data_IF_862080251186
#
_entry.id   IF_862080251186
#
_cell.length_a   1.000
_cell.length_b   1.000
_cell.length_c   1.000
_cell.angle_alpha   90.00
_cell.angle_beta   90.00
_cell.angle_gamma   90.00
#
_symmetry.space_group_name_H-M   'P 1'
#
loop_
_entity.id
_entity.type
_entity.pdbx_description
1 polymer ?
#
# COMPACT_ATOMS: atom_id res chain seq x y z
N UNK A 1 -23.94 -6.77 32.30
CA UNK A 1 -24.34 -8.40 32.50
C UNK A 1 -24.58 -8.75 31.04
N UNK A 2 -23.09 -9.78 30.88
CA UNK A 2 -23.02 -10.00 29.16
C UNK A 2 -24.29 -11.32 29.36
N UNK A 3 -25.00 -11.84 27.85
CA UNK A 3 -25.82 -13.02 28.20
C UNK A 3 -24.24 -13.75 26.88
N UNK A 4 -23.56 -15.02 27.31
CA UNK A 4 -23.30 -16.07 26.43
C UNK A 4 -24.65 -16.79 25.28
N UNK A 5 -24.19 -15.73 24.23
CA UNK A 5 -24.95 -16.48 22.94
C UNK A 5 -24.57 -18.17 23.50
N UNK A 6 -25.34 -19.10 23.13
CA UNK A 6 -25.13 -20.46 23.34
C UNK A 6 -24.70 -21.35 22.24
N UNK A 7 -23.82 -21.73 22.43
CA UNK A 7 -22.98 -22.98 21.59
C UNK A 7 -24.70 -23.61 20.99
N UNK A 8 -24.63 -23.74 20.05
CA UNK A 8 -25.86 -24.84 19.66
C UNK A 8 -24.69 -25.57 18.06
N UNK A 9 -24.34 -26.86 18.95
CA UNK A 9 -23.41 -27.22 18.23
C UNK A 9 -23.55 -27.82 16.46
N UNK A 10 -23.44 -27.10 15.81
CA UNK A 10 -22.90 -27.19 14.24
C UNK A 10 -21.57 -27.49 14.28
N UNK A 11 -20.96 -28.30 13.63
CA UNK A 11 -19.65 -28.98 13.16
C UNK A 11 -19.56 -27.89 12.79
N UNK A 12 -18.85 -27.06 13.08
CA UNK A 12 -17.52 -26.37 12.49
C UNK A 12 -16.04 -26.24 12.41
N UNK A 13 -15.73 -26.64 10.44
CA UNK A 13 -14.67 -26.71 10.23
C UNK A 13 -13.55 -25.93 10.97
N UNK A 14 -14.14 -24.37 11.30
CA UNK A 14 -12.98 -23.49 11.23
C UNK A 14 -12.33 -23.80 12.45
N UNK A 15 -11.12 -23.22 12.92
CA UNK A 15 -10.42 -23.22 13.93
C UNK A 15 -10.13 -21.53 14.36
N UNK A 16 -11.08 -21.37 15.43
CA UNK A 16 -12.08 -19.94 16.27
C UNK A 16 -10.03 -19.08 16.38
N UNK A 17 -8.88 -19.79 16.46
CA UNK A 17 -7.87 -19.14 16.57
C UNK A 17 -7.33 -18.60 15.02
N UNK A 18 -7.33 -19.54 14.52
CA UNK A 18 -6.35 -18.96 12.86
C UNK A 18 -8.11 -17.78 12.63
N UNK A 19 -9.28 -18.22 12.43
CA UNK A 19 -10.79 -16.76 12.15
C UNK A 19 -10.13 -15.74 12.92
N UNK A 20 -9.79 -15.85 14.44
CA UNK A 20 -9.71 -14.82 15.19
C UNK A 20 -8.85 -13.90 14.36
N UNK A 21 -7.27 -14.61 14.44
CA UNK A 21 -6.49 -13.91 14.15
C UNK A 21 -6.33 -13.45 12.09
N UNK A 22 -7.09 -14.17 11.20
CA UNK A 22 -7.49 -13.80 10.15
C UNK A 22 -8.36 -12.27 10.10
N UNK A 23 -9.11 -12.40 10.80
CA UNK A 23 -10.06 -11.47 11.33
C UNK A 23 -9.57 -9.96 11.68
N UNK A 24 -8.60 -9.95 12.56
CA UNK A 24 -7.81 -8.58 13.20
C UNK A 24 -6.45 -8.41 12.61
N UNK A 25 -6.41 -8.86 11.37
CA UNK A 25 -5.37 -9.11 10.25
C UNK A 25 -3.97 -9.21 10.72
N UNK A 26 -3.56 -10.09 11.87
CA UNK A 26 -2.62 -10.39 12.11
C UNK A 26 -2.08 -11.81 11.26
N UNK A 27 -2.09 -11.54 10.42
CA UNK A 27 -1.74 -12.50 9.17
C UNK A 27 -0.72 -13.87 9.57
N UNK A 28 0.32 -12.64 10.13
CA UNK A 28 1.73 -13.57 10.43
C UNK A 28 1.60 -15.10 11.80
N UNK A 29 0.39 -14.47 12.58
CA UNK A 29 0.44 -15.44 13.80
C UNK A 29 -0.72 -16.60 13.26
N UNK A 30 -1.71 -16.19 12.15
CA UNK A 30 -2.63 -16.90 11.61
C UNK A 30 -1.69 -17.89 10.70
N UNK A 31 -0.96 -17.41 9.75
CA UNK A 31 0.32 -18.34 9.21
C UNK A 31 0.76 -19.66 9.67
N UNK A 32 1.63 -18.84 11.46
CA UNK A 32 2.02 -19.41 12.30
C UNK A 32 1.04 -21.45 12.62
N UNK A 33 -0.04 -20.41 13.16
CA UNK A 33 -1.25 -21.40 13.58
C UNK A 33 -1.66 -22.63 12.51
N UNK A 34 -1.70 -21.81 11.19
CA UNK A 34 -2.37 -22.54 10.32
C UNK A 34 -0.83 -24.18 9.48
N UNK A 35 0.55 -23.37 9.66
CA UNK A 35 1.77 -24.22 9.75
C UNK A 35 1.65 -25.45 10.66
N UNK A 36 0.91 -25.19 11.72
CA UNK A 36 1.09 -26.04 13.09
C UNK A 36 0.12 -26.81 12.61
N UNK A 37 -1.06 -26.42 12.55
CA UNK A 37 -2.19 -27.50 11.88
C UNK A 37 -2.05 -28.37 10.87
N UNK A 38 -1.27 -27.75 9.97
CA UNK A 38 -0.97 -28.85 8.62
C UNK A 38 -0.71 -29.95 8.78
N UNK A 39 0.49 -29.91 10.02
CA UNK A 39 1.31 -30.88 9.97
C UNK A 39 0.42 -32.06 10.48
N UNK A 40 -0.70 -31.72 11.21
CA UNK A 40 -1.76 -32.98 11.57
C UNK A 40 -2.77 -33.38 11.09
N UNK A 41 -3.27 -32.40 10.23
CA UNK A 41 -4.38 -32.78 9.36
C UNK A 41 -3.96 -34.03 8.11
N UNK A 42 -5.02 -34.49 8.38
CA UNK A 42 -4.91 -36.03 7.28
C UNK A 42 -5.42 -35.52 5.60
N UNK A 43 -4.15 -35.94 4.51
CA UNK A 43 -4.41 -35.70 3.20
C UNK A 43 -5.66 -35.15 2.65
N UNK A 44 -5.84 -34.23 1.64
CA UNK A 44 -6.97 -34.27 0.76
C UNK A 44 -8.21 -34.33 1.77
N UNK A 45 -8.34 -33.93 3.42
CA UNK A 45 -9.44 -33.95 4.54
C UNK A 45 -10.19 -32.65 4.05
N UNK A 46 -11.31 -32.29 4.15
CA UNK A 46 -12.04 -30.76 4.91
C UNK A 46 -11.00 -29.86 5.66
N UNK A 47 -10.44 -30.59 6.52
CA UNK A 47 -9.63 -29.17 7.63
C UNK A 47 -8.47 -29.10 6.32
N UNK A 48 -7.74 -29.98 5.87
CA UNK A 48 -6.74 -29.57 4.74
C UNK A 48 -6.94 -28.45 3.65
N UNK A 49 -8.23 -28.69 3.25
CA UNK A 49 -8.86 -27.64 2.06
C UNK A 49 -8.93 -26.31 3.10
N UNK A 50 -9.76 -26.29 4.07
CA UNK A 50 -9.85 -24.87 4.71
C UNK A 50 -8.76 -24.57 5.22
N UNK A 51 -7.93 -25.13 5.89
CA UNK A 51 -6.44 -24.45 5.87
C UNK A 51 -5.30 -24.29 5.09
N UNK A 52 -5.83 -24.57 3.91
CA UNK A 52 -4.85 -24.10 2.60
C UNK A 52 -5.76 -22.77 1.98
N UNK A 53 -6.95 -23.00 2.21
CA UNK A 53 -8.02 -21.45 1.98
C UNK A 53 -7.63 -20.35 2.59
N UNK A 54 -7.72 -20.87 4.57
CA UNK A 54 -6.68 -19.83 5.07
C UNK A 54 -5.39 -19.17 4.78
N UNK A 55 -4.63 -19.77 4.62
CA UNK A 55 -3.46 -19.60 4.07
C UNK A 55 -3.50 -19.04 2.77
N UNK A 56 -4.12 -19.11 1.66
CA UNK A 56 -4.21 -18.38 1.03
C UNK A 56 -4.86 -17.37 1.30
N UNK A 57 -5.64 -16.72 1.84
CA UNK A 57 -6.21 -15.15 2.33
C UNK A 57 -5.16 -14.50 2.67
N UNK A 58 -4.24 -15.23 3.54
CA UNK A 58 -3.57 -14.60 4.91
C UNK A 58 -2.54 -14.19 3.73
N UNK A 59 -2.00 -14.45 2.42
CA UNK A 59 -0.95 -14.55 1.30
C UNK A 59 -1.77 -13.47 0.72
N UNK A 60 -2.73 -13.34 -0.03
CA UNK A 60 -3.17 -12.85 -0.73
C UNK A 60 -3.51 -10.81 -0.21
N UNK A 61 -4.39 -11.24 1.29
CA UNK A 61 -3.93 -9.59 2.09
C UNK A 61 -2.66 -9.08 2.86
N UNK A 62 -1.69 -10.26 2.73
CA UNK A 62 -0.02 -9.44 2.58
C UNK A 62 0.24 -9.14 0.93
N UNK A 63 -0.25 -9.04 0.19
CA UNK A 63 0.01 -8.95 -1.50
C UNK A 63 1.25 -10.22 -2.00
N UNK A 64 1.16 -11.15 -1.25
CA UNK A 64 2.32 -11.93 -1.67
C UNK A 64 1.25 -12.86 -2.44
N UNK A 65 0.95 -12.44 -3.84
CA UNK A 65 0.13 -13.52 -4.79
C UNK A 65 0.64 -14.38 -5.29
N UNK A 66 1.86 -14.92 -5.14
CA UNK A 66 2.42 -15.87 -6.08
C UNK A 66 2.27 -17.07 -4.71
N UNK A 67 2.31 -16.71 -3.35
CA UNK A 67 2.54 -17.74 -2.61
C UNK A 67 0.79 -18.25 -2.01
N UNK A 68 -0.29 -17.11 -2.86
CA UNK A 68 -1.42 -16.92 -2.51
C UNK A 68 -2.16 -17.77 -3.86
N UNK A 69 -1.88 -17.79 -4.60
CA UNK A 69 -1.62 -18.93 -5.96
C UNK A 69 -1.16 -20.16 -5.52
N UNK A 70 -0.27 -20.19 -5.13
CA UNK A 70 0.33 -21.90 -4.41
C UNK A 70 -0.86 -22.60 -3.72
N UNK A 71 -1.14 -21.86 -2.46
CA UNK A 71 -2.40 -22.08 -1.74
C UNK A 71 -3.95 -22.53 -2.54
N UNK A 72 -4.25 -21.35 -3.13
CA UNK A 72 -5.33 -21.24 -4.12
C UNK A 72 -5.65 -22.87 -4.91
N UNK A 73 -4.19 -23.08 -5.54
CA UNK A 73 -4.01 -24.16 -6.42
C UNK A 73 -4.34 -25.85 -5.82
N UNK A 74 -4.01 -25.57 -4.57
CA UNK A 74 -3.83 -26.77 -3.41
C UNK A 74 -5.09 -26.78 -2.64
N UNK A 75 -5.37 -25.53 -2.48
CA UNK A 75 -7.25 -25.58 -2.09
C UNK A 75 -8.27 -26.04 -2.53
N UNK A 76 -7.95 -25.41 -4.31
CA UNK A 76 -9.05 -26.00 -5.14
C UNK A 76 -8.72 -27.33 -5.35
N UNK A 77 -7.52 -27.90 -5.83
CA UNK A 77 -7.12 -29.21 -6.20
C UNK A 77 -8.13 -30.52 -4.63
N UNK A 78 -8.22 -30.19 -3.94
CA UNK A 78 -8.70 -30.72 -2.76
C UNK A 78 -10.55 -30.62 -2.68
N UNK A 79 -10.41 -29.68 -2.83
CA UNK A 79 -12.25 -28.97 -2.83
C UNK A 79 -13.36 -29.90 -3.44
N UNK A 80 -12.52 -29.85 -5.28
CA UNK A 80 -12.60 -30.44 -6.20
C UNK A 80 -13.27 -31.92 -6.68
N UNK A 81 -11.96 -32.16 -6.02
CA UNK A 81 -11.91 -33.57 -5.11
C UNK A 81 -13.42 -34.22 -4.03
N UNK A 82 -13.14 -33.55 -3.03
CA UNK A 82 -14.44 -33.58 -2.30
C UNK A 82 -15.80 -33.30 -2.92
N UNK A 83 -16.00 -32.50 -3.59
CA UNK A 83 -16.85 -32.13 -4.37
C UNK A 83 -17.23 -33.17 -5.87
N UNK A 84 -16.69 -33.76 -5.81
CA UNK A 84 -16.77 -34.94 -6.75
C UNK A 84 -17.11 -36.22 -6.20
N UNK A 85 -18.09 -36.46 -4.67
CA UNK A 85 -18.38 -37.60 -4.08
C UNK A 85 -17.16 -38.69 -4.15
N UNK A 86 -15.88 -39.01 -5.01
CA UNK A 86 -15.17 -39.69 -4.44
C UNK A 86 -14.44 -40.10 -3.00
N UNK A 87 -14.62 -38.48 -2.10
CA UNK A 87 -14.12 -38.88 -0.68
C UNK A 87 -14.77 -39.29 -0.05
N UNK A 88 -16.44 -39.81 0.13
CA UNK A 88 -17.20 -40.93 0.54
C UNK A 88 -17.74 -39.80 2.33
N UNK A 89 -17.96 -38.69 1.63
CA UNK A 89 -18.48 -37.79 2.47
C UNK A 89 -19.71 -37.79 3.49
N UNK A 90 -19.91 -37.93 4.58
CA UNK A 90 -21.00 -37.69 5.28
C UNK A 90 -21.80 -36.95 4.92
N UNK A 91 -23.54 -36.44 5.31
CA UNK A 91 -24.31 -35.82 4.75
C UNK A 91 -23.88 -35.03 5.78
N UNK A 92 -23.48 -34.92 7.13
CA UNK A 92 -23.26 -33.56 7.73
C UNK A 92 -21.70 -32.82 7.28
N UNK A 93 -21.29 -33.33 6.32
CA UNK A 93 -19.76 -32.34 6.07
C UNK A 93 -20.19 -31.92 4.70
N UNK A 94 -21.32 -32.56 3.81
CA UNK A 94 -21.79 -31.89 3.03
C UNK A 94 -21.77 -29.93 2.95
N UNK A 95 -22.35 -29.77 3.88
CA UNK A 95 -22.84 -28.33 3.99
C UNK A 95 -21.34 -27.69 3.88
N UNK A 96 -20.74 -28.02 5.35
CA UNK A 96 -19.29 -26.92 5.60
C UNK A 96 -18.63 -27.18 4.28
N UNK A 97 -18.48 -28.08 3.11
CA UNK A 97 -17.69 -28.41 2.23
C UNK A 97 -18.43 -27.32 1.25
N UNK A 98 -19.75 -27.23 1.15
CA UNK A 98 -20.05 -25.87 0.20
C UNK A 98 -19.82 -24.69 0.65
N UNK A 99 -19.85 -24.32 1.92
CA UNK A 99 -19.31 -23.35 2.61
C UNK A 99 -18.19 -22.90 2.50
N UNK A 100 -17.35 -23.95 2.41
CA UNK A 100 -15.94 -23.98 2.34
C UNK A 100 -15.49 -23.43 0.80
N UNK A 101 -16.33 -24.01 -0.17
CA UNK A 101 -16.14 -23.65 -1.89
C UNK A 101 -16.54 -22.12 -1.88
N UNK A 102 -17.68 -22.02 -1.28
CA UNK A 102 -17.98 -20.15 -1.93
C UNK A 102 -16.99 -19.52 -1.22
N UNK A 103 -16.31 -19.83 0.39
CA UNK A 103 -15.11 -18.83 0.45
C UNK A 103 -14.05 -19.41 -0.21
N UNK A 104 -13.66 -20.10 -0.52
CA UNK A 104 -12.65 -20.38 -1.58
C UNK A 104 -12.75 -19.47 -2.74
N UNK A 105 -13.92 -19.80 -3.43
CA UNK A 105 -14.19 -18.99 -4.88
C UNK A 105 -14.21 -17.40 -4.36
N UNK A 106 -14.83 -16.70 -3.97
CA UNK A 106 -14.65 -15.32 -3.09
C UNK A 106 -13.24 -15.20 -2.92
N UNK A 107 -12.72 -15.77 -2.22
CA UNK A 107 -11.28 -15.25 -2.15
C UNK A 107 -10.14 -15.01 -3.21
N UNK A 108 -10.29 -16.55 -4.17
CA UNK A 108 -9.83 -16.76 -5.53
C UNK A 108 -10.69 -15.77 -6.78
N UNK A 109 -11.17 -15.40 -6.16
CA UNK A 109 -11.71 -14.37 -7.39
C UNK A 109 -10.80 -12.85 -7.53
N UNK A 110 -10.77 -12.89 -5.95
CA UNK A 110 -9.70 -11.52 -5.61
C UNK A 110 -8.31 -11.43 -6.36
N UNK A 111 -8.18 -12.81 -5.84
CA UNK A 111 -6.84 -13.42 -6.67
C UNK A 111 -6.40 -13.51 -7.67
N UNK A 112 -7.67 -13.60 -8.67
CA UNK A 112 -7.66 -13.64 -10.10
C UNK A 112 -7.70 -12.25 -10.88
N UNK A 113 -8.77 -11.33 -10.25
CA UNK A 113 -8.57 -9.74 -10.39
C UNK A 113 -7.37 -9.42 -10.26
N UNK A 114 -6.35 -9.57 -9.01
CA UNK A 114 -4.84 -9.44 -8.85
C UNK A 114 -3.92 -9.60 -9.50
N UNK A 115 -4.44 -10.53 -10.62
CA UNK A 115 -3.13 -11.52 -11.78
C UNK A 115 -4.18 -11.19 -13.27
N UNK A 116 -5.13 -10.05 -13.17
CA UNK A 116 -5.46 -9.54 -14.28
C UNK A 116 -5.93 -10.63 -15.11
N UNK A 117 -6.76 -11.72 -14.67
CA UNK A 117 -7.65 -12.65 -15.16
C UNK A 117 -8.97 -12.31 -14.88
N UNK A 118 -9.42 -11.61 -15.51
CA UNK A 118 -10.74 -11.21 -15.34
C UNK A 118 -12.29 -11.74 -16.04
N UNK A 119 -11.56 -12.46 -16.91
CA UNK A 119 -12.50 -13.89 -17.55
C UNK A 119 -12.91 -15.00 -16.32
N UNK A 120 -11.79 -15.11 -15.93
CA UNK A 120 -12.04 -16.60 -14.66
C UNK A 120 -12.44 -16.14 -13.89
N UNK A 121 -12.07 -14.44 -13.15
CA UNK A 121 -12.59 -14.21 -11.86
C UNK A 121 -14.15 -13.81 -11.86
N UNK A 122 -14.89 -13.25 -13.56
CA UNK A 122 -16.34 -13.41 -13.36
C UNK A 122 -16.85 -14.65 -13.41
N UNK A 123 -16.57 -16.13 -13.79
CA UNK A 123 -16.35 -17.44 -13.78
C UNK A 123 -16.53 -18.08 -12.38
N UNK A 124 -15.67 -17.54 -11.51
CA UNK A 124 -15.55 -17.52 -9.66
C UNK A 124 -16.38 -17.10 -9.55
N UNK A 125 -17.00 -16.05 -9.66
CA UNK A 125 -17.97 -15.03 -8.75
C UNK A 125 -19.10 -15.48 -9.24
N UNK A 126 -19.64 -15.55 -10.49
CA UNK A 126 -21.00 -16.51 -10.58
C UNK A 126 -21.18 -17.40 -10.34
N UNK A 127 -19.99 -18.60 -10.11
CA UNK A 127 -20.13 -19.78 -9.24
C UNK A 127 -19.92 -19.55 -7.79
N UNK A 128 -20.09 -18.75 -7.48
CA UNK A 128 -19.77 -18.03 -6.14
C UNK A 128 -21.60 -17.86 -5.23
N UNK A 129 -22.00 -16.43 -6.27
CA UNK A 129 -23.09 -16.27 -6.07
C UNK A 129 -24.22 -17.15 -6.17
N UNK A 130 -24.23 -18.23 -7.53
CA UNK A 130 -25.32 -19.33 -7.76
C UNK A 130 -25.16 -20.17 -6.14
N UNK A 131 -23.97 -20.57 -5.72
CA UNK A 131 -24.19 -21.56 -4.65
C UNK A 131 -24.07 -21.03 -3.39
N UNK A 132 -24.27 -19.11 -3.07
CA UNK A 132 -24.62 -18.70 -2.16
C UNK A 132 -25.82 -18.25 -2.10
N UNK A 133 -26.63 -18.08 -2.74
CA UNK A 133 -28.25 -18.45 -3.30
C UNK A 133 -29.07 -19.46 -2.82
N UNK A 134 -28.38 -20.54 -3.73
CA UNK A 134 -28.77 -22.27 -2.68
C UNK A 134 -28.82 -22.18 -1.38
N UNK A 135 -27.88 -21.34 -1.07
CA UNK A 135 -27.62 -21.82 0.95
C UNK A 135 -27.75 -20.66 1.56
N UNK A 136 -28.93 -19.92 1.18
CA UNK A 136 -29.36 -18.55 1.71
C UNK A 136 -30.54 -19.17 2.91
N UNK A 137 -30.56 -19.85 3.37
CA UNK A 137 -31.37 -20.67 4.74
C UNK A 137 -30.32 -20.27 6.10
N UNK A 138 -28.89 -20.35 5.76
CA UNK A 138 -27.97 -19.82 6.53
C UNK A 138 -27.63 -17.93 7.05
N UNK A 139 -28.15 -17.52 7.95
CA UNK A 139 -28.08 -16.19 7.94
C UNK A 139 -26.62 -15.96 8.31
N UNK A 140 -25.86 -16.94 8.41
CA UNK A 140 -23.93 -16.60 8.74
C UNK A 140 -23.15 -16.74 6.88
N UNK A 141 -23.83 -16.85 6.21
CA UNK A 141 -23.66 -16.88 4.74
C UNK A 141 -23.65 -15.18 3.94
N UNK A 142 -24.49 -14.36 4.29
CA UNK A 142 -25.53 -13.56 3.77
C UNK A 142 -24.35 -12.88 3.44
N UNK A 143 -23.30 -11.97 4.62
CA UNK A 143 -22.45 -11.50 3.89
C UNK A 143 -21.52 -11.63 2.76
N UNK A 144 -21.06 -13.12 2.62
CA UNK A 144 -20.23 -13.40 1.85
C UNK A 144 -20.77 -12.98 0.16
N UNK A 145 -21.89 -13.63 -0.09
CA UNK A 145 -22.79 -12.94 -0.84
C UNK A 145 -23.33 -11.81 -1.21
N UNK A 146 -23.44 -10.96 0.20
CA UNK A 146 -23.29 -9.15 -0.23
C UNK A 146 -21.71 -9.22 -1.09
N UNK A 147 -20.71 -9.36 -0.35
CA UNK A 147 -19.26 -8.93 -0.69
C UNK A 147 -18.49 -9.18 -2.02
N UNK A 148 -19.34 -10.80 -2.79
CA UNK A 148 -19.47 -11.24 -3.99
C UNK A 148 -20.34 -10.40 -4.77
N UNK A 149 -21.43 -10.12 -4.79
CA UNK A 149 -21.93 -8.99 -5.33
C UNK A 149 -21.50 -7.52 -5.88
N UNK A 150 -21.00 -7.48 -4.22
CA UNK A 150 -20.54 -5.45 -4.52
C UNK A 150 -18.79 -6.41 -5.37
N UNK A 151 -18.57 -6.88 -5.48
CA UNK A 151 -16.89 -7.24 -5.84
C UNK A 151 -17.28 -7.35 -7.38
N UNK A 152 -18.56 -8.04 -7.42
CA UNK A 152 -19.02 -7.97 -9.69
C UNK A 152 -19.40 -6.87 -9.81
N UNK A 153 -19.70 -5.88 -9.15
CA UNK A 153 -20.50 -4.94 -9.28
C UNK A 153 -19.29 -3.84 -9.57
N UNK A 154 -18.03 -3.88 -8.46
CA UNK A 154 -16.91 -3.11 -8.80
C UNK A 154 -16.14 -3.65 -10.42
N UNK A 155 -16.36 -4.56 -10.71
CA UNK A 155 -15.58 -5.31 -11.72
C UNK A 155 -16.41 -4.55 -13.15
N UNK A 156 -17.93 -4.52 -12.95
CA UNK A 156 -19.14 -4.32 -13.83
C UNK A 156 -18.66 -2.72 -14.52
N UNK A 157 -18.67 -2.27 -13.06
CA UNK A 157 -18.39 -0.33 -13.26
C UNK A 157 -16.76 -0.33 -13.74
N UNK A 158 -16.23 -1.03 -13.56
CA UNK A 158 -14.30 -0.87 -14.29
C UNK A 158 -14.63 -1.11 -15.67
N UNK A 159 -15.27 -1.89 -16.61
CA UNK A 159 -15.44 -2.38 -17.02
C UNK A 159 -16.49 -1.02 -18.14
N UNK A 160 -17.31 -0.30 -17.19
CA UNK A 160 -18.08 0.94 -18.29
C UNK A 160 -19.69 0.60 -18.01
N UNK A 161 -20.26 -0.86 -17.65
CA UNK A 161 -21.19 -1.55 -17.68
C UNK A 161 -22.09 -1.11 -16.26
N UNK A 162 -22.22 0.22 -16.38
CA UNK A 162 -22.74 1.62 -14.76
C UNK A 162 -23.65 0.85 -14.62
N UNK A 163 -24.84 0.51 -15.36
CA UNK A 163 -26.51 -0.08 -15.10
C UNK A 163 -26.65 -1.30 -14.52
N UNK A 164 -25.23 -2.21 -14.72
CA UNK A 164 -25.00 -3.88 -14.21
C UNK A 164 -24.89 -3.44 -13.29
N UNK A 165 -23.73 -2.85 -12.71
CA UNK A 165 -23.52 -2.56 -11.81
C UNK A 165 -24.14 -2.16 -10.52
N UNK A 166 -24.86 -0.91 -11.21
CA UNK A 166 -26.22 -0.35 -10.16
C UNK A 166 -26.93 -1.63 -9.85
N UNK A 167 -27.67 -2.39 -10.46
CA UNK A 167 -28.52 -3.06 -9.99
C UNK A 167 -27.97 -4.50 -8.95
N UNK A 168 -26.58 -4.70 -9.79
CA UNK A 168 -25.79 -5.63 -8.62
C UNK A 168 -26.07 -5.08 -6.90
N UNK A 169 -25.48 -3.72 -7.03
CA UNK A 169 -25.40 -2.98 -5.70
C UNK A 169 -26.51 -2.63 -4.79
N UNK A 170 -27.57 -2.63 -6.20
CA UNK A 170 -29.10 -2.64 -5.05
C UNK A 170 -29.48 -3.80 -4.86
N UNK A 171 -29.20 -5.17 -5.44
CA UNK A 171 -29.34 -6.46 -5.06
C UNK A 171 -28.73 -6.71 -3.60
N UNK A 172 -27.52 -6.69 -3.42
CA UNK A 172 -26.36 -6.74 -2.08
C UNK A 172 -26.69 -6.00 -0.98
N UNK A 173 -27.30 -4.21 -1.35
CA UNK A 173 -27.91 -3.74 0.03
C UNK A 173 -29.51 -4.26 0.18
N UNK A 174 -30.16 -4.94 -0.57
CA UNK A 174 -31.32 -5.56 -0.32
C UNK A 174 -31.22 -7.22 0.30
N UNK A 175 -29.83 -7.88 0.16
CA UNK A 175 -29.24 -8.74 0.58
C UNK A 175 -29.07 -8.65 2.33
N UNK A 176 -27.96 -7.79 2.63
CA UNK A 176 -28.02 -7.13 3.69
C UNK A 176 -28.80 -6.20 4.58
N UNK A 177 -29.76 -6.12 4.21
CA UNK A 177 -30.74 -5.23 5.13
C UNK A 177 -31.49 -6.67 6.10
N UNK A 178 -31.19 -6.41 7.34
CA UNK A 178 -31.87 -7.34 8.04
C UNK A 178 -31.23 -8.66 8.39
N UNK A 179 -29.97 -8.83 7.92
CA UNK A 179 -29.22 -9.51 8.05
C UNK A 179 -28.37 -9.63 9.45
N UNK A 180 -28.10 -10.80 10.65
CA UNK A 180 -27.30 -10.42 11.53
C UNK A 180 -25.74 -10.64 11.64
N UNK A 181 -25.58 -11.23 10.43
CA UNK A 181 -24.14 -11.61 9.77
C UNK A 181 -23.76 -9.99 9.56
N UNK A 182 -24.35 -9.77 9.07
CA UNK A 182 -23.60 -8.02 8.14
C UNK A 182 -23.97 -7.04 9.29
N UNK A 183 -22.70 -5.98 9.26
CA UNK A 183 -22.57 -5.28 10.35
C UNK A 183 -22.97 -3.97 9.47
N UNK A 184 -23.86 -3.04 10.51
CA UNK A 184 -24.20 -1.48 9.99
C UNK A 184 -23.11 -0.61 9.30
N UNK A 185 -21.92 -1.27 9.42
CA UNK A 185 -21.10 -0.63 8.47
C UNK A 185 -20.93 -1.05 7.49
N UNK A 186 -20.59 -2.57 6.86
CA UNK A 186 -21.52 -3.14 5.75
C UNK A 186 -21.98 -2.35 5.20
N UNK A 187 -23.22 -2.13 5.65
CA UNK A 187 -24.40 -1.67 4.62
C UNK A 187 -24.22 -0.33 4.61
N UNK A 188 -23.88 0.62 5.58
CA UNK A 188 -23.17 2.00 5.11
C UNK A 188 -21.81 1.83 4.25
N UNK A 189 -21.29 1.30 3.69
CA UNK A 189 -20.47 0.63 2.45
C UNK A 189 -20.77 0.67 1.34
N UNK A 190 -21.92 -0.15 0.90
CA UNK A 190 -22.47 -0.84 0.13
C UNK A 190 -23.79 0.86 -0.34
N UNK A 191 -24.07 1.46 0.17
CA UNK A 191 -25.02 2.48 -0.04
C UNK A 191 -23.73 3.65 -0.26
N UNK A 192 -22.80 3.66 0.37
CA UNK A 192 -21.83 4.92 0.06
C UNK A 192 -21.46 3.83 -2.10
N UNK A 193 -21.22 3.20 -1.89
CA UNK A 193 -20.75 2.70 -3.30
C UNK A 193 -22.10 2.98 -4.42
N UNK A 194 -22.88 2.69 -4.08
CA UNK A 194 -24.13 2.84 -4.63
C UNK A 194 -24.48 4.64 -5.22
N UNK A 195 -23.94 5.10 -4.22
CA UNK A 195 -24.22 6.75 -4.19
C UNK A 195 -23.17 7.14 -5.36
N UNK A 196 -22.07 6.37 -5.16
CA UNK A 196 -21.10 6.75 -6.56
C UNK A 196 -21.65 6.18 -7.51
N UNK A 197 -21.85 4.90 -7.81
CA UNK A 197 -22.42 4.84 -9.20
C UNK A 197 -23.58 5.44 -9.76
N UNK A 198 -25.00 6.35 -8.93
CA UNK A 198 -25.61 7.10 -9.13
C UNK A 198 -24.54 8.37 -9.59
N UNK A 199 -24.00 8.87 -9.23
CA UNK A 199 -22.86 9.89 -9.23
C UNK A 199 -22.59 10.02 -10.71
N UNK A 200 -21.93 8.72 -10.87
CA UNK A 200 -21.05 8.44 -12.19
C UNK A 200 -22.15 8.33 -13.33
N UNK A 201 -22.97 7.50 -13.15
CA UNK A 201 -24.60 8.05 -14.41
C UNK A 201 -25.19 9.18 -14.31
N UNK A 202 -24.76 10.23 -13.41
CA UNK A 202 -25.63 11.54 -13.46
C UNK A 202 -26.40 11.51 -12.64
N UNK A 203 -27.26 10.65 -12.27
CA UNK A 203 -28.24 10.56 -11.02
C UNK A 203 -27.78 11.18 -9.59
N UNK A 204 -27.45 12.51 -9.41
CA UNK A 204 -26.87 13.55 -8.65
C UNK A 204 -27.85 13.38 -7.16
N UNK A 205 -29.06 13.26 -7.88
CA UNK A 205 -30.05 13.35 -6.52
C UNK A 205 -30.08 11.53 -5.97
N UNK A 206 -30.31 10.85 -6.61
CA UNK A 206 -30.54 9.48 -6.14
C UNK A 206 -29.05 9.41 -5.34
N UNK A 207 -27.86 9.86 -6.16
CA UNK A 207 -26.90 9.98 -5.11
C UNK A 207 -26.64 9.84 -3.66
N UNK A 208 -27.14 12.08 -3.74
CA UNK A 208 -27.35 12.43 -2.49
C UNK A 208 -27.99 11.73 -1.40
N UNK A 209 -28.97 10.91 -1.95
CA UNK A 209 -30.07 10.19 -1.03
C UNK A 209 -29.26 8.94 -0.27
N UNK A 210 -28.60 8.03 -1.09
CA UNK A 210 -27.74 6.95 -0.62
C UNK A 210 -26.46 7.32 0.51
N UNK A 211 -25.71 8.98 -0.13
CA UNK A 211 -24.42 9.17 0.37
C UNK A 211 -25.29 9.43 2.12
N UNK A 212 -26.37 10.51 2.11
CA UNK A 212 -27.22 11.05 3.61
C UNK A 212 -27.05 9.52 4.27
N UNK A 213 -27.61 8.16 3.38
CA UNK A 213 -28.34 6.76 4.39
C UNK A 213 -26.66 6.53 4.94
N UNK A 214 -25.54 6.50 4.01
CA UNK A 214 -24.12 5.73 4.51
C UNK A 214 -23.72 6.80 5.90
N UNK A 215 -23.73 8.12 5.65
CA UNK A 215 -23.60 9.40 6.61
C UNK A 215 -24.15 8.60 7.60
N UNK A 216 -25.56 8.90 7.67
CA UNK A 216 -26.30 8.62 8.85
C UNK A 216 -25.94 7.37 9.77
N UNK A 217 -25.81 6.19 9.51
CA UNK A 217 -25.07 4.66 9.65
C UNK A 217 -23.97 4.80 10.23
N UNK A 218 -22.60 5.46 9.72
CA UNK A 218 -21.41 6.02 9.74
C UNK A 218 -21.36 6.97 10.96
N UNK A 219 -22.08 8.08 11.21
CA UNK A 219 -22.42 8.80 12.24
C UNK A 219 -22.61 8.87 14.00
N UNK A 220 -23.16 8.10 13.27
CA UNK A 220 -24.06 7.08 14.87
C UNK A 220 -22.49 5.97 15.33
N UNK A 221 -20.97 6.15 14.83
CA UNK A 221 -20.71 5.60 15.02
C UNK A 221 -19.44 5.97 16.47
N UNK A 222 -19.45 5.39 17.34
CA UNK A 222 -18.13 6.20 18.63
C UNK A 222 -16.94 5.79 18.20
N UNK A 223 -16.64 5.06 16.73
CA UNK A 223 -15.09 4.28 16.93
C UNK A 223 -13.79 5.90 16.81
N UNK A 224 -14.15 6.34 16.83
CA UNK A 224 -13.08 7.69 16.39
C UNK A 224 -12.94 7.83 17.86
N UNK A 225 -13.77 7.74 19.05
CA UNK A 225 -13.16 8.11 20.04
C UNK A 225 -13.15 6.73 21.40
N UNK A 226 -13.16 5.62 20.31
CA UNK A 226 -12.94 4.38 21.26
C UNK A 226 -11.38 4.39 20.94
N UNK A 227 -10.66 3.83 21.92
CA UNK A 227 -9.31 2.88 21.52
C UNK A 227 -9.56 2.16 20.99
N UNK A 228 -8.51 1.67 19.78
CA UNK A 228 -8.76 0.48 19.06
C UNK A 228 -8.82 -0.78 19.89
N UNK A 229 -9.21 -1.98 19.97
CA UNK A 229 -8.82 -3.56 19.95
C UNK A 229 -9.41 -3.96 18.73
N UNK A 230 -8.08 -4.95 19.01
CA UNK A 230 -8.37 -6.07 17.50
C UNK A 230 -9.95 -6.62 18.22
N UNK A 231 -10.47 -6.52 16.95
CA UNK A 231 -11.67 -7.05 16.09
C UNK A 231 -11.53 -7.42 14.67
N UNK A 232 -12.88 -7.51 13.95
CA UNK A 232 -12.98 -7.84 12.84
C UNK A 232 -13.09 -6.19 11.90
N UNK A 233 -12.69 -6.07 10.49
CA UNK A 233 -12.36 -4.81 10.06
C UNK A 233 -13.91 -4.29 9.78
N UNK A 234 -14.69 -5.30 9.21
CA UNK A 234 -16.07 -5.21 9.10
C UNK A 234 -17.22 -4.35 10.18
N UNK A 235 -16.31 -4.64 11.35
CA UNK A 235 -16.90 -4.02 12.99
C UNK A 235 -16.63 -2.82 12.73
N UNK A 236 -15.76 -1.82 12.39
CA UNK A 236 -15.25 -0.54 12.49
C UNK A 236 -15.75 -0.11 10.82
N UNK A 237 -16.35 1.31 11.42
CA UNK A 237 -16.53 2.04 9.97
C UNK A 237 -15.35 2.51 9.64
N UNK A 238 -15.03 2.22 8.15
CA UNK A 238 -14.47 2.83 6.95
C UNK A 238 -15.02 4.20 6.38
N UNK A 239 -14.21 5.02 6.50
CA UNK A 239 -14.36 6.64 5.76
C UNK A 239 -13.74 6.79 4.84
N UNK A 240 -14.39 6.55 3.31
CA UNK A 240 -13.88 7.02 2.16
C UNK A 240 -14.05 7.90 1.93
N UNK A 241 -12.38 8.35 0.86
CA UNK A 241 -12.71 9.46 -0.17
C UNK A 241 -13.37 8.89 -1.30
N UNK A 242 -14.42 9.52 -1.44
CA UNK A 242 -15.41 9.07 -2.41
C UNK A 242 -15.73 10.52 -3.42
N UNK A 243 -15.14 11.24 -5.09
CA UNK A 243 -15.74 12.41 -5.69
C UNK A 243 -17.18 12.35 -5.60
N UNK A 244 -17.58 13.92 -5.00
CA UNK A 244 -18.84 14.14 -4.99
C UNK A 244 -19.81 13.80 -4.24
N UNK A 245 -19.12 12.71 -2.82
CA UNK A 245 -19.31 12.69 -1.44
C UNK A 245 -19.59 13.60 -0.65
N UNK A 246 -20.52 14.32 0.09
CA UNK A 246 -20.52 15.98 1.18
C UNK A 246 -19.84 15.71 1.97
N UNK A 247 -19.26 14.34 2.46
CA UNK A 247 -17.44 15.05 3.06
C UNK A 247 -16.40 14.62 2.83
N UNK A 248 -16.54 14.61 1.35
CA UNK A 248 -15.00 14.11 1.22
C UNK A 248 -15.01 15.47 -0.07
N UNK A 249 -13.88 16.13 -0.14
CA UNK A 249 -13.51 17.38 -0.84
C UNK A 249 -11.96 17.40 -1.29
N UNK A 250 -11.64 18.13 -2.70
CA UNK A 250 -10.59 18.00 -2.71
C UNK A 250 -9.66 19.24 -3.46
N UNK A 251 -8.42 19.50 -3.11
CA UNK A 251 -8.24 20.85 -3.37
C UNK A 251 -6.47 21.02 -3.79
N UNK A 252 -5.77 21.38 -4.93
CA UNK A 252 -5.04 21.53 -5.40
C UNK A 252 -3.94 23.16 -4.84
N UNK A 253 -2.98 22.01 -3.92
CA UNK A 253 -2.03 23.32 -3.70
C UNK A 253 -0.12 22.64 -4.08
N UNK A 254 0.05 23.64 -4.45
CA UNK A 254 1.73 23.71 -4.69
C UNK A 254 1.94 22.62 -5.59
N UNK A 255 0.48 21.87 -6.69
CA UNK A 255 0.95 21.10 -7.35
C UNK A 255 0.30 19.56 -7.10
N UNK A 256 -0.18 19.52 -5.90
CA UNK A 256 0.08 18.42 -5.31
C UNK A 256 -1.57 18.07 -5.16
N UNK A 257 -2.36 17.40 -4.76
CA UNK A 257 -3.71 17.05 -4.73
C UNK A 257 -3.84 16.55 -3.24
N UNK A 258 -4.70 17.77 -2.68
CA UNK A 258 -4.82 17.61 -1.28
C UNK A 258 -6.64 16.29 -1.47
N UNK A 259 -6.66 15.30 -0.59
CA UNK A 259 -7.96 14.85 -0.55
C UNK A 259 -8.16 15.23 0.93
N UNK A 260 -9.31 15.48 1.27
CA UNK A 260 -10.32 15.81 2.87
C UNK A 260 -11.51 14.83 2.48
N UNK A 261 -11.32 14.16 3.97
CA UNK A 261 -12.60 13.55 4.55
C UNK A 261 -13.11 14.04 5.83
N UNK A 262 -14.35 14.59 6.36
CA UNK A 262 -14.90 15.33 7.33
C UNK A 262 -16.00 14.59 7.40
N UNK A 263 -16.03 14.04 8.78
CA UNK A 263 -16.67 13.57 9.23
C UNK A 263 -17.44 14.30 10.56
N UNK A 264 -17.16 15.17 10.53
CA UNK A 264 -17.98 16.59 11.41
C UNK A 264 -17.11 16.52 13.01
N UNK A 265 -16.44 15.31 13.28
CA UNK A 265 -16.32 15.11 14.30
C UNK A 265 -14.78 15.29 15.18
N UNK A 266 -14.15 15.07 13.38
CA UNK A 266 -12.93 14.71 12.56
C UNK A 266 -12.67 15.01 11.71
N UNK A 267 -11.77 15.80 11.06
CA UNK A 267 -11.37 15.99 9.47
C UNK A 267 -10.01 15.54 9.31
N UNK A 268 -9.63 14.64 8.19
CA UNK A 268 -8.61 14.31 8.26
C UNK A 268 -8.37 14.20 6.83
N UNK A 269 -6.83 14.90 6.43
CA UNK A 269 -6.80 15.08 4.80
C UNK A 269 -5.42 14.73 4.56
N UNK A 270 -4.88 13.95 3.55
CA UNK A 270 -3.92 13.21 3.07
C UNK A 270 -3.62 13.56 1.68
N UNK A 271 -2.17 13.78 1.18
CA UNK A 271 -1.48 13.97 -0.10
C UNK A 271 -0.29 13.13 -0.30
N UNK A 272 0.10 13.01 -1.70
CA UNK A 272 0.95 11.85 -2.06
C UNK A 272 2.22 12.86 -1.92
N UNK A 273 3.43 12.48 -2.22
CA UNK A 273 4.34 13.02 -2.75
C UNK A 273 5.56 11.99 -2.84
N UNK A 274 6.63 11.97 -4.02
CA UNK A 274 7.76 11.53 -4.11
C UNK A 274 9.11 12.25 -3.62
N UNK A 275 9.21 11.17 -2.16
CA UNK A 275 10.98 12.11 -1.85
C UNK A 275 12.07 11.52 -2.55
N UNK A 276 12.08 12.49 -3.73
CA UNK A 276 13.47 12.48 -4.10
C UNK A 276 14.60 12.65 -2.98
N UNK A 277 14.42 12.99 -2.05
CA UNK A 277 16.03 13.57 -1.51
C UNK A 277 16.12 12.63 -0.06
N UNK A 278 15.40 11.62 0.32
CA UNK A 278 15.75 10.45 1.49
C UNK A 278 15.79 8.90 0.21
N UNK A 279 15.44 9.26 -1.08
CA UNK A 279 15.40 8.11 -2.22
C UNK A 279 14.52 7.74 -3.17
N UNK A 280 14.95 7.24 -4.43
CA UNK A 280 14.26 7.04 -5.15
C UNK A 280 13.06 6.16 -5.00
N UNK A 281 12.80 5.82 -3.86
CA UNK A 281 11.88 4.53 -3.46
C UNK A 281 10.97 5.27 -2.38
N UNK A 282 11.61 6.41 -1.93
CA UNK A 282 10.74 6.70 -1.19
C UNK A 282 9.40 7.84 -1.52
N UNK A 283 8.53 7.46 -0.40
CA UNK A 283 6.88 8.48 -0.49
C UNK A 283 6.52 8.64 0.80
N UNK A 284 6.42 10.08 0.83
CA UNK A 284 5.97 10.52 1.71
C UNK A 284 4.59 10.79 1.45
N UNK A 285 3.34 10.53 2.69
CA UNK A 285 1.82 10.79 3.02
C UNK A 285 1.94 11.61 3.65
N UNK A 286 1.68 13.01 3.42
CA UNK A 286 1.40 14.08 3.97
C UNK A 286 -0.16 14.31 4.78
N UNK A 287 -0.23 14.42 5.98
CA UNK A 287 -1.16 14.37 7.00
C UNK A 287 -2.01 15.39 7.50
N UNK A 288 -2.91 15.73 7.35
CA UNK A 288 -3.25 17.01 8.29
C UNK A 288 -4.69 16.40 9.34
N UNK A 289 -4.63 16.05 10.22
CA UNK A 289 -5.99 15.66 11.45
C UNK A 289 -6.23 16.82 12.11
N UNK A 290 -7.53 17.06 12.35
CA UNK A 290 -8.00 17.93 13.08
C UNK A 290 -8.90 17.16 13.52
N UNK A 291 -9.16 17.18 15.41
CA UNK A 291 -10.03 16.72 16.21
C UNK A 291 -10.70 17.94 16.63
N UNK A 292 -12.02 17.84 16.68
CA UNK A 292 -13.04 18.73 16.97
C UNK A 292 -14.03 17.72 18.27
N UNK A 293 -13.77 17.01 18.99
CA UNK A 293 -14.47 16.28 19.88
C UNK A 293 -13.45 16.84 21.27
N UNK A 294 -14.11 17.07 22.39
CA UNK A 294 -13.93 16.83 23.85
C UNK A 294 -12.86 15.40 24.36
N UNK A 295 -12.75 14.29 23.50
CA UNK A 295 -11.85 13.93 23.84
C UNK A 295 -10.53 13.55 22.93
N UNK A 296 -9.20 13.25 23.29
CA UNK A 296 -8.57 12.65 22.51
C UNK A 296 -8.77 11.82 21.91
N UNK A 297 -8.43 11.71 20.28
CA UNK A 297 -8.56 10.76 19.10
C UNK A 297 -6.86 9.95 19.21
N UNK A 298 -7.13 8.70 18.90
CA UNK A 298 -5.85 7.96 19.21
C UNK A 298 -5.36 7.77 17.49
N UNK A 299 -3.99 8.31 17.13
CA UNK A 299 -3.85 8.48 15.72
C UNK A 299 -2.94 6.85 15.46
N UNK A 300 -2.97 6.49 14.48
CA UNK A 300 -2.24 4.97 13.99
C UNK A 300 -2.30 4.51 15.11
N UNK A 301 -3.11 3.62 15.88
CA UNK A 301 -3.26 2.52 16.60
C UNK A 301 -2.66 1.13 15.88
N UNK A 302 -2.58 0.96 14.59
CA UNK A 302 -2.24 0.24 13.79
C UNK A 302 -1.21 1.01 12.86
N UNK A 303 -0.31 -0.07 11.98
CA UNK A 303 0.31 0.26 10.91
C UNK A 303 -0.57 1.18 9.57
N UNK A 304 -0.48 2.10 9.23
CA UNK A 304 -1.07 2.55 7.81
C UNK A 304 -0.76 1.73 6.89
N UNK A 305 -1.38 1.57 5.58
CA UNK A 305 -1.05 0.83 4.90
C UNK A 305 -1.50 1.34 3.65
N UNK A 306 -0.14 1.10 2.93
CA UNK A 306 0.04 2.31 0.85
C UNK A 306 0.07 0.69 0.20
N UNK A 307 -1.22 1.11 -0.51
CA UNK A 307 -1.31 0.02 -1.81
C UNK A 307 -0.84 0.69 -3.18
N UNK A 308 -0.20 0.02 -4.14
CA UNK A 308 -0.18 0.52 -5.41
C UNK A 308 -0.66 -0.45 -6.38
N UNK A 309 -1.69 -0.11 -6.96
CA UNK A 309 -2.41 -1.07 -7.70
C UNK A 309 -2.04 -1.38 -9.30
N UNK A 310 -1.56 -0.42 -9.97
CA UNK A 310 -1.19 -0.29 -11.15
C UNK A 310 0.37 -0.03 -11.34
N UNK A 311 1.65 -0.79 -11.98
CA UNK A 311 1.19 -1.62 -13.18
C UNK A 311 1.28 -3.20 -12.33
N UNK A 312 1.47 -3.50 -10.58
CA UNK A 312 1.40 -4.35 -10.49
C UNK A 312 1.14 -4.31 -8.99
N UNK A 313 0.30 -4.93 -8.41
CA UNK A 313 -0.09 -5.18 -6.55
C UNK A 313 1.28 -4.96 -6.11
N UNK A 314 1.95 -3.87 -5.34
CA UNK A 314 2.65 -3.80 -4.79
C UNK A 314 2.39 -2.98 -2.78
N UNK A 315 2.81 -3.23 -1.91
CA UNK A 315 2.44 -2.97 -0.99
C UNK A 315 3.59 -2.13 -0.24
N UNK A 316 3.47 -0.73 0.13
CA UNK A 316 4.33 0.39 0.58
C UNK A 316 4.13 -0.16 1.70
N UNK A 317 6.31 -0.69 2.05
CA UNK A 317 6.77 -0.64 3.64
C UNK A 317 6.73 0.65 4.18
N UNK A 318 6.14 0.52 5.34
CA UNK A 318 6.04 2.01 6.74
C UNK A 318 7.78 2.14 6.82
N UNK A 319 8.15 3.26 6.79
CA UNK A 319 9.95 3.47 7.42
C UNK A 319 8.97 4.05 8.48
N UNK A 320 10.14 3.99 9.63
CA UNK A 320 9.94 4.22 10.83
C UNK A 320 11.15 5.79 11.12
N UNK A 321 10.55 7.12 10.71
CA UNK A 321 11.23 8.55 10.44
C UNK A 321 12.63 8.81 11.12
N UNK A 322 12.48 7.84 12.80
CA UNK A 322 14.45 8.06 13.04
C UNK A 322 15.03 7.45 12.62
N UNK A 323 14.63 5.95 12.13
CA UNK A 323 15.05 5.28 11.49
C UNK A 323 15.71 5.37 10.35
N UNK A 324 15.28 6.37 9.11
CA UNK A 324 15.18 6.79 8.27
C UNK A 324 15.76 8.24 8.22
N UNK A 325 15.66 9.19 9.23
CA UNK A 325 16.64 10.09 9.11
C UNK A 325 18.09 10.02 9.78
N UNK A 326 18.23 8.52 10.37
CA UNK A 326 19.36 7.85 10.47
C UNK A 326 20.09 7.30 9.54
N UNK A 327 19.53 6.79 8.59
CA UNK A 327 19.91 6.04 7.11
C UNK A 327 20.56 7.27 6.08
N UNK A 328 19.73 8.23 6.25
CA UNK A 328 20.23 9.38 5.17
C UNK A 328 21.61 10.29 5.90
N UNK A 329 21.69 10.34 7.37
CA UNK A 329 22.55 11.03 7.50
C UNK A 329 24.24 9.87 7.08
N UNK A 330 23.81 8.73 7.07
CA UNK A 330 24.76 7.61 7.21
C UNK A 330 24.88 7.49 5.43
N UNK A 331 24.39 7.95 4.40
CA UNK A 331 24.39 7.87 3.17
C UNK A 331 24.93 9.61 2.88
N UNK A 332 24.64 10.24 3.39
CA UNK A 332 25.45 11.72 2.88
C UNK A 332 26.64 11.43 3.72
N UNK A 333 27.48 11.17 4.91
CA UNK A 333 28.47 10.96 5.01
C UNK A 333 29.55 9.97 3.97
N UNK A 334 28.50 8.73 3.78
CA UNK A 334 29.17 8.20 3.34
C UNK A 334 29.76 8.92 1.78
N UNK A 335 28.79 9.55 1.20
CA UNK A 335 29.01 10.19 -0.04
C UNK A 335 29.93 11.34 0.10
N UNK A 336 30.23 11.99 1.08
CA UNK A 336 30.98 13.22 1.63
C UNK A 336 32.45 12.55 1.41
N UNK A 337 32.37 11.47 2.17
CA UNK A 337 33.85 10.57 1.96
C UNK A 337 34.54 9.96 1.05
N UNK A 338 33.35 10.16 0.12
CA UNK A 338 33.82 9.57 -1.71
C UNK A 338 34.23 11.26 -2.10
N UNK A 339 33.75 12.12 -2.08
CA UNK A 339 34.13 13.33 -2.65
C UNK A 339 35.27 13.82 -1.94
N UNK A 340 35.68 13.34 -0.73
CA UNK A 340 37.03 14.24 -0.36
C UNK A 340 38.04 13.06 -0.85
N UNK A 341 37.55 12.02 -1.00
CA UNK A 341 38.74 11.09 -1.37
C UNK A 341 39.02 11.67 -2.80
N UNK A 342 37.61 11.73 -3.67
CA UNK A 342 38.33 12.00 -4.99
C UNK A 342 38.80 13.09 -5.12
N UNK A 343 38.61 14.10 -4.18
CA UNK A 343 39.37 15.07 -4.15
C UNK A 343 40.72 15.12 -4.18
N UNK A 344 41.19 14.72 -2.76
CA UNK A 344 42.45 13.67 -2.61
C UNK A 344 43.58 13.50 -3.32
N UNK A 345 43.14 12.15 -4.61
CA UNK A 345 43.03 11.82 -5.72
C UNK A 345 43.37 12.90 -6.78
N UNK A 346 42.52 13.99 -6.75
CA UNK A 346 42.85 14.84 -8.00
C UNK A 346 44.08 15.22 -8.54
N UNK A 347 45.23 14.99 -9.61
CA UNK A 347 46.07 15.48 -10.07
C UNK A 347 45.67 16.46 -10.78
N UNK A 348 46.61 17.60 -11.25
CA UNK A 348 46.94 18.39 -12.44
C UNK A 348 48.31 18.04 -13.00
N UNK A 349 47.76 18.03 -14.69
CA UNK A 349 49.13 17.54 -15.29
C UNK A 349 49.75 19.28 -15.59
N UNK A 350 51.15 19.08 -14.70
CA UNK A 350 52.02 20.38 -15.64
C UNK A 350 53.58 20.23 -16.18
N UNK A 351 52.92 20.85 -17.94
CA UNK A 351 54.25 21.05 -18.62
C UNK A 351 54.89 21.91 -17.87
N UNK A 352 56.27 21.45 -17.72
CA UNK A 352 57.57 21.50 -17.55
C UNK A 352 58.00 22.16 -18.91
N UNK A 353 58.67 23.31 -19.73
CA UNK A 353 59.51 23.68 -20.57
C UNK A 353 60.56 23.59 -19.91
N UNK A 354 61.99 22.83 -19.86
CA UNK A 354 63.04 23.39 -19.72
C UNK A 354 63.39 23.95 -21.29
N UNK A 355 63.84 25.07 -20.85
CA UNK A 355 64.88 25.96 -22.19
C UNK A 355 66.16 25.50 -21.95
N UNK A 356 66.79 24.83 -22.98
CA UNK A 356 67.92 24.55 -22.97
C UNK A 356 69.20 25.35 -23.17
N UNK A 357 69.98 25.42 -21.31
CA UNK A 357 70.93 26.15 -21.12
C UNK A 357 71.96 26.23 -22.23
N UNK A 358 72.16 25.39 -23.09
CA UNK A 358 73.38 25.02 -23.69
C UNK A 358 72.96 25.12 -25.29
N UNK A 359 73.35 26.12 -26.50
CA UNK A 359 73.55 26.39 -27.69
C UNK A 359 74.40 27.46 -27.85
N UNK A 360 75.47 27.44 -27.50
CA UNK A 360 76.87 27.80 -27.25
C UNK A 360 78.08 27.49 -27.95
N UNK A 361 77.70 26.07 -28.19
CA UNK A 361 78.65 25.41 -29.44
C UNK A 361 78.27 24.40 -30.22
N UNK A 362 78.09 25.43 -31.51
CA UNK A 362 77.62 24.90 -32.73
C UNK A 362 77.52 25.98 -33.83
N UNK A 363 78.85 26.78 -34.13
CA UNK A 363 78.92 27.68 -35.32
C UNK A 363 80.10 27.29 -35.65
N UNK A 364 80.35 26.25 -36.08
CA UNK A 364 81.50 25.87 -37.14
C UNK A 364 80.60 26.38 -38.37
N UNK A 365 81.07 27.37 -39.40
CA UNK A 365 80.29 27.49 -40.63
C UNK A 365 79.82 26.63 -41.75
N UNK A 366 78.87 27.06 -42.31
CA UNK A 366 78.76 27.33 -44.11
C UNK A 366 77.56 27.10 -44.39
N UNK A 367 77.13 28.61 -44.66
CA UNK A 367 76.05 28.52 -46.35
C UNK A 367 74.68 29.08 -45.86
N UNK A 368 74.66 29.93 -46.43
CA UNK A 368 73.33 30.31 -46.80
C UNK A 368 71.73 30.17 -46.41
N UNK A 369 70.47 30.76 -46.52
CA UNK A 369 69.43 30.64 -46.82
C UNK A 369 68.40 30.05 -46.37
N UNK A 370 67.31 30.19 -46.14
CA UNK A 370 66.12 30.15 -45.66
C UNK A 370 65.70 30.59 -44.83
N UNK A 371 64.55 31.73 -43.96
CA UNK A 371 63.02 31.54 -44.14
C UNK A 371 62.61 30.24 -44.83
N UNK A 372 62.06 30.08 -43.48
CA UNK A 372 60.81 28.41 -43.32
C UNK A 372 61.62 27.56 -43.10
N UNK A 373 62.09 27.18 -41.87
CA UNK A 373 62.00 25.93 -41.00
C UNK A 373 61.77 25.97 -39.62
N UNK A 374 60.58 26.24 -38.70
CA UNK A 374 59.71 24.88 -38.67
C UNK A 374 58.70 24.96 -37.49
N UNK A 375 57.68 25.15 -37.55
CA UNK A 375 56.76 25.40 -36.49
C UNK A 375 56.70 23.82 -35.92
N UNK A 376 57.51 22.95 -35.79
CA UNK A 376 57.02 21.36 -35.44
C UNK A 376 58.39 21.14 -34.40
N UNK A 377 57.60 21.08 -33.57
CA UNK A 377 57.96 19.75 -32.55
C UNK A 377 59.45 20.00 -31.90
N UNK A 378 59.40 20.71 -30.79
CA UNK A 378 60.26 20.36 -29.80
C UNK A 378 59.77 19.56 -28.80
N UNK A 379 59.63 18.32 -29.12
CA UNK A 379 59.08 17.27 -28.29
C UNK A 379 59.71 16.66 -27.21
N UNK A 380 60.79 16.90 -26.95
CA UNK A 380 62.04 17.05 -26.46
C UNK A 380 62.48 17.70 -24.73
N UNK A 381 62.18 18.69 -25.24
CA UNK A 381 62.16 19.83 -23.92
C UNK A 381 60.76 19.68 -22.75
N UNK A 382 59.70 19.10 -22.87
CA UNK A 382 58.75 19.22 -22.35
C UNK A 382 58.50 18.10 -21.52
N UNK A 383 58.48 18.34 -20.09
CA UNK A 383 58.18 17.44 -18.96
C UNK A 383 57.01 17.05 -18.77
N UNK A 384 56.46 16.29 -18.10
CA UNK A 384 54.89 15.80 -17.79
C UNK A 384 55.06 15.66 -16.87
N UNK A 385 54.00 16.21 -15.42
CA UNK A 385 54.83 15.61 -14.09
C UNK A 385 53.10 15.86 -13.54
N UNK A 386 52.81 14.92 -13.01
CA UNK A 386 51.18 15.41 -12.07
C UNK A 386 51.75 15.57 -10.92
N UNK A 387 50.62 16.76 -10.69
CA UNK A 387 51.14 16.99 -9.33
C UNK A 387 49.77 17.36 -8.98
N UNK A 388 49.83 17.38 -7.44
CA UNK A 388 48.46 17.37 -6.61
C UNK A 388 47.61 18.49 -7.38
N UNK A 389 46.15 18.60 -7.18
CA UNK A 389 45.47 19.82 -7.77
C UNK A 389 44.81 20.47 -6.33
N UNK A 390 45.63 20.97 -5.17
CA UNK A 390 45.12 21.28 -4.35
C UNK A 390 43.77 22.53 -4.60
N UNK A 391 43.74 22.65 -5.67
CA UNK A 391 42.36 23.48 -6.11
C UNK A 391 40.81 22.96 -6.20
N UNK A 392 41.35 21.85 -6.54
CA UNK A 392 39.92 20.53 -6.45
C UNK A 392 40.17 19.83 -5.75
N UNK A 393 41.05 19.49 -4.85
CA UNK A 393 40.81 19.05 -3.30
C UNK A 393 39.86 20.12 -2.72
N UNK A 394 40.37 21.41 -2.12
CA UNK A 394 39.49 22.39 -1.70
C UNK A 394 38.22 22.47 -1.98
N UNK A 395 37.85 22.46 -3.26
CA UNK A 395 37.04 22.75 -3.99
C UNK A 395 35.72 21.28 -3.41
N UNK A 396 36.63 20.42 -3.53
CA UNK A 396 35.85 18.54 -2.88
C UNK A 396 35.46 19.01 -1.97
N UNK A 397 36.33 19.48 -0.77
CA UNK A 397 36.03 19.68 0.98
C UNK A 397 34.99 20.63 0.95
N UNK A 398 34.96 21.17 0.10
CA UNK A 398 33.54 22.26 0.27
C UNK A 398 32.64 21.64 -0.17
N UNK A 399 32.62 21.24 -0.97
CA UNK A 399 31.01 20.27 -2.05
C UNK A 399 30.37 19.09 -0.71
N UNK A 400 31.79 18.44 0.11
CA UNK A 400 31.78 17.20 0.90
C UNK A 400 31.12 17.86 1.89
N UNK A 401 31.34 18.63 2.62
CA UNK A 401 30.72 19.53 3.52
C UNK A 401 29.31 20.15 3.03
N UNK A 402 28.95 20.79 2.38
CA UNK A 402 27.74 20.99 1.93
C UNK A 402 26.88 19.53 1.93
N UNK A 403 27.09 18.64 1.21
CA UNK A 403 26.30 17.31 1.21
C UNK A 403 26.28 16.81 2.95
N UNK A 404 26.87 16.46 3.66
CA UNK A 404 27.18 16.60 4.85
C UNK A 404 25.88 17.53 5.55
N UNK A 405 26.28 18.68 5.32
CA UNK A 405 25.04 19.22 6.02
C UNK A 405 23.55 19.58 5.55
N UNK A 406 23.15 19.32 3.89
CA UNK A 406 22.07 19.06 3.59
C UNK A 406 21.84 17.86 3.81
N UNK A 407 22.50 16.44 4.10
CA UNK A 407 21.95 15.40 4.57
C UNK A 407 21.28 15.71 6.31
N UNK A 408 22.25 16.04 7.11
CA UNK A 408 21.90 16.52 7.91
C UNK A 408 20.49 17.49 8.42
N UNK A 409 20.64 18.20 7.30
CA UNK A 409 19.23 18.85 7.69
C UNK A 409 18.02 18.13 7.13
N UNK A 410 18.38 17.54 5.91
CA UNK A 410 17.76 16.91 5.70
C UNK A 410 16.84 15.68 6.77
N UNK A 411 17.66 15.35 7.64
CA UNK A 411 17.56 14.61 8.83
C UNK A 411 16.78 14.82 9.66
N UNK A 412 17.11 16.25 9.94
CA UNK A 412 16.52 16.83 11.16
C UNK A 412 14.97 16.87 11.09
N UNK A 413 14.61 17.45 9.56
CA UNK A 413 13.21 18.09 9.31
C UNK A 413 12.47 16.57 8.77
N UNK A 414 13.48 15.39 8.55
CA UNK A 414 12.56 14.09 8.74
C UNK A 414 11.65 13.61 10.16
N UNK A 415 12.91 14.24 10.89
CA UNK A 415 12.36 13.69 12.71
C UNK A 415 11.68 14.63 13.43
N UNK A 416 11.80 16.12 12.26
CA UNK A 416 10.62 17.04 12.94
C UNK A 416 9.12 16.93 12.84
N UNK A 417 9.06 16.81 11.33
CA UNK A 417 7.77 16.47 10.51
C UNK A 417 7.47 14.91 10.84
N UNK A 418 7.89 14.21 11.12
CA UNK A 418 7.48 12.69 10.76
C UNK A 418 6.87 12.34 11.96
N UNK A 419 5.76 12.04 11.35
CA UNK A 419 4.35 11.35 12.45
C UNK A 419 4.43 10.16 12.80
N UNK A 420 4.38 9.65 13.70
CA UNK A 420 3.83 8.20 14.02
C UNK A 420 2.84 7.64 14.99
N UNK A 421 2.24 6.78 15.84
CA UNK A 421 1.61 7.12 16.70
C UNK A 421 1.72 7.53 18.12
N UNK A 422 0.17 8.35 18.19
CA UNK A 422 0.37 9.36 19.45
C UNK A 422 -1.07 9.75 19.77
N UNK A 423 -1.36 10.38 20.70
CA UNK A 423 -2.82 10.72 21.08
C UNK A 423 -2.93 12.38 20.76
N UNK A 424 -3.97 12.38 19.72
CA UNK A 424 -4.17 14.31 19.24
C UNK A 424 -4.96 14.75 20.32
N UNK A 425 -4.68 16.23 20.72
CA UNK A 425 -5.34 16.59 21.97
C UNK A 425 -6.92 17.05 21.71
N UNK A 426 -7.96 17.31 22.70
CA UNK A 426 -9.36 17.78 22.10
C UNK A 426 -8.91 19.15 21.58
N UNK A 427 -9.63 19.22 20.37
CA UNK A 427 -9.75 20.82 19.57
C UNK A 427 -8.12 20.98 19.23
N UNK A 428 -7.63 19.92 19.27
CA UNK A 428 -6.02 20.03 18.26
C UNK A 428 -5.97 19.79 17.17
N UNK A 429 -4.63 19.53 16.70
CA UNK A 429 -4.38 19.21 14.93
C UNK A 429 -2.65 18.78 15.39
N UNK A 430 -2.95 17.63 14.13
CA UNK A 430 -1.39 16.81 14.14
C UNK A 430 -1.78 17.34 12.51
N UNK A 431 0.42 17.49 11.84
CA UNK A 431 0.32 17.30 10.91
C UNK A 431 1.58 16.63 10.52
N UNK A 432 2.02 16.75 9.61
CA UNK A 432 3.29 16.06 9.59
C UNK A 432 3.46 15.02 8.35
N UNK A 433 4.32 14.04 8.34
CA UNK A 433 4.70 13.11 7.48
C UNK A 433 4.33 11.67 7.81
N UNK A 434 4.12 10.67 6.67
CA UNK A 434 4.35 9.57 7.35
C UNK A 434 4.99 9.00 6.17
N UNK A 435 6.48 7.47 6.23
CA UNK A 435 7.36 7.72 5.07
C UNK A 435 6.83 6.20 4.39
N UNK A 436 6.90 5.90 3.31
CA UNK A 436 6.68 4.58 3.15
C UNK A 436 7.95 4.22 1.84
N UNK A 437 8.42 3.15 1.47
CA UNK A 437 9.26 3.15 0.90
C UNK A 437 8.24 1.79 -0.52
N UNK A 438 8.58 2.46 -1.32
CA UNK A 438 8.01 1.31 -2.89
C UNK A 438 9.27 0.81 -3.94
N UNK A 439 8.98 -0.13 -4.27
CA UNK A 439 9.87 -0.69 -5.76
C UNK A 439 9.95 -0.11 -6.31
N UNK A 440 8.86 0.95 -7.37
CA UNK A 440 8.81 1.46 -8.47
C UNK A 440 7.71 2.88 -8.38
N UNK A 441 8.02 3.83 -7.61
CA UNK A 441 7.09 4.22 -7.47
C UNK A 441 6.50 5.83 -8.88
N UNK A 442 7.85 5.13 -9.48
CA UNK A 442 7.65 6.27 -10.98
C UNK A 442 6.30 5.65 -11.93
N UNK A 443 6.27 4.36 -11.59
CA UNK A 443 5.02 4.12 -12.61
C UNK A 443 4.06 3.81 -11.67
N UNK A 444 3.93 4.04 -10.11
CA UNK A 444 2.59 3.93 -9.91
C UNK A 444 1.71 4.62 -9.45
N UNK A 445 0.47 4.03 -10.45
CA UNK A 445 -1.12 4.50 -10.52
C UNK A 445 -2.20 3.92 -9.93
N UNK A 446 -3.05 4.40 -9.58
CA UNK A 446 -4.03 3.50 -8.95
C UNK A 446 -3.25 3.72 -7.24
N UNK A 447 -3.20 4.09 -6.40
CA UNK A 447 -2.73 4.46 -5.02
C UNK A 447 -3.73 4.46 -3.92
N UNK A 448 -4.03 3.47 -2.93
CA UNK A 448 -5.05 3.43 -2.03
C UNK A 448 -3.90 3.67 -0.63
N UNK A 449 -4.58 4.75 0.13
CA UNK A 449 -3.68 4.82 1.32
C UNK A 449 -4.54 4.42 2.65
N UNK A 450 -4.93 3.89 3.44
CA UNK A 450 -5.19 3.76 4.56
C UNK A 450 -4.81 4.18 6.15
N UNK A 451 -5.46 4.65 6.82
CA UNK A 451 -5.25 5.36 7.97
C UNK A 451 -5.99 5.54 8.92
N UNK A 452 -5.86 4.45 9.90
CA UNK A 452 -6.45 4.31 11.20
C UNK A 452 -6.14 5.28 12.46
N UNK A 453 -7.76 5.72 13.04
CA UNK A 453 -7.88 6.72 13.49
C UNK A 453 -8.83 6.67 14.95
N UNK A 454 -8.51 6.17 16.09
CA UNK A 454 -9.19 5.16 16.91
C UNK A 454 -9.91 3.90 17.07
N UNK A 455 -10.85 3.28 16.72
CA UNK A 455 -11.10 2.40 16.33
C UNK A 455 -11.55 2.65 14.47
N UNK A 456 -11.54 3.39 13.86
CA UNK A 456 -12.23 3.74 12.87
C UNK A 456 -10.96 3.70 11.62
N UNK A 457 -11.32 3.46 10.56
CA UNK A 457 -10.32 3.69 9.24
C UNK A 457 -10.34 4.37 8.30
N UNK A 458 -9.70 5.40 8.02
CA UNK A 458 -10.14 6.53 7.10
C UNK A 458 -9.41 5.59 5.69
N UNK A 459 -9.76 5.86 3.95
CA UNK A 459 -9.11 5.18 3.74
C UNK A 459 -9.00 6.33 2.14
N UNK A 460 -7.83 6.79 1.20
CA UNK A 460 -8.07 7.77 0.44
C UNK A 460 -7.19 6.94 -0.81
N UNK A 461 -8.48 7.31 -1.59
CA UNK A 461 -7.58 6.64 -3.27
C UNK A 461 -7.15 7.68 -3.75
N UNK A 462 -5.89 7.49 -4.35
CA UNK A 462 -5.29 8.58 -5.50
C UNK A 462 -4.97 7.96 -7.16
N UNK A 463 -5.07 8.78 -8.18
CA UNK A 463 -4.98 7.93 -9.81
C UNK A 463 -3.91 8.09 -10.04
N UNK A 464 -2.63 8.88 -9.51
CA UNK A 464 -1.16 8.35 -9.67
C UNK A 464 -0.45 9.37 -8.33
N UNK A 465 0.64 8.98 -8.91
CA UNK A 465 1.66 9.48 -7.39
C UNK A 465 2.38 10.59 -8.30
N UNK A 466 2.35 11.93 -7.77
CA UNK A 466 3.09 12.86 -8.34
C UNK A 466 3.87 12.73 -8.53
#
# INVERSE_FOLDING_TARGET
MANPISDQGESSIEDASVEHALNNGDYQSAQNLIAKRQKTAAKQSLQCAYLATCMMEACLWQGRISEAQSNAKKAGQIIDYLMSGKAGLDSNQLLPLKELKTRYLDANAWLLEALGQDSKCYTCLDEAIAMMRDLRALDRATWRLSDCLAHKASMEAQNGELLKAKELMEEAIKQAQGSHSISKYTVGDLEENLGGLLYKLGDTQGAQEHFARAVAIKKDSDALQKRFSPHPYWLSPTYRYIKGAPWSSESFEGGLEHRRIDVGRASLEAYLMKDKATGKRAVRVGIKLINRTDSPLQFLPRKPELFVLNPKIAIGNMLDAASLAQTVETKSAKKADSIRQDGRNATRTMTTYYPNPYNYYNNNGRGRQGFWRSLLSDSGNTGVTQVPDFQAEAQAMQKAQQVEEAGRLLAEEIRKEGVGPCDVPPHGELNGFIFFELKSPDKATKVIFKVPVGDAQFEFRFDTLP
#
